data_IF_844520190107
#
_entry.id   IF_844520190107
#
_cell.length_a   1.000
_cell.length_b   1.000
_cell.length_c   1.000
_cell.angle_alpha   90.00
_cell.angle_beta   90.00
_cell.angle_gamma   90.00
#
_symmetry.space_group_name_H-M   'P 1'
#
loop_
_entity.id
_entity.type
_entity.pdbx_description
1 polymer ?
#
# COMPACT_ATOMS: atom_id res chain seq x y z
N UNK A 1 -11.85 -11.83 -3.05
CA UNK A 1 -11.06 -10.90 -2.21
C UNK A 1 -10.61 -11.87 -1.19
N UNK A 2 -9.36 -12.08 -1.49
CA UNK A 2 -8.78 -13.14 -0.94
C UNK A 2 -7.76 -12.89 0.46
N UNK A 3 -8.29 -12.27 1.63
CA UNK A 3 -7.78 -11.42 2.92
C UNK A 3 -7.74 -12.79 3.94
N UNK A 4 -7.11 -12.85 5.11
CA UNK A 4 -6.64 -13.70 6.28
C UNK A 4 -7.15 -12.91 7.29
N UNK A 5 -7.52 -14.28 8.50
CA UNK A 5 -7.81 -13.51 9.76
C UNK A 5 -6.51 -13.74 10.66
N UNK A 6 -5.98 -12.50 11.08
CA UNK A 6 -5.12 -12.98 12.24
C UNK A 6 -5.49 -13.08 13.42
N UNK A 7 -6.63 -13.04 14.18
CA UNK A 7 -6.86 -13.53 15.32
C UNK A 7 -6.62 -14.40 15.33
N UNK A 8 -6.20 -15.61 16.47
CA UNK A 8 -5.84 -16.83 16.94
C UNK A 8 -7.58 -16.96 18.02
N UNK A 9 -8.25 -16.03 18.53
CA UNK A 9 -9.47 -15.84 18.92
C UNK A 9 -10.67 -15.81 18.85
N UNK A 10 -11.79 -16.69 18.62
CA UNK A 10 -12.50 -16.44 18.00
C UNK A 10 -14.03 -16.16 18.80
N UNK A 11 -14.13 -14.97 19.57
CA UNK A 11 -15.40 -15.21 20.23
C UNK A 11 -16.86 -14.59 20.02
N UNK A 12 -16.87 -13.85 19.33
CA UNK A 12 -18.83 -13.52 18.55
C UNK A 12 -18.26 -12.74 17.35
N UNK A 13 -19.44 -12.51 16.49
CA UNK A 13 -19.53 -11.49 15.60
C UNK A 13 -18.78 -10.28 15.25
N UNK A 14 -19.27 -9.37 16.56
CA UNK A 14 -19.22 -8.32 17.38
C UNK A 14 -17.81 -8.07 17.17
N UNK A 15 -16.95 -9.15 17.78
CA UNK A 15 -15.87 -8.40 18.69
C UNK A 15 -14.56 -8.37 17.58
N UNK A 16 -14.29 -7.56 17.44
CA UNK A 16 -12.99 -6.85 16.55
C UNK A 16 -11.98 -8.22 16.37
N UNK A 17 -11.76 -8.55 14.95
CA UNK A 17 -11.07 -9.06 14.88
C UNK A 17 -9.94 -8.84 14.14
N UNK A 18 -8.60 -9.12 13.60
CA UNK A 18 -7.50 -8.57 12.77
C UNK A 18 -7.37 -9.31 11.55
N UNK A 19 -7.81 -8.64 10.34
CA UNK A 19 -7.40 -8.94 9.28
C UNK A 19 -5.79 -8.51 8.35
N UNK A 20 -5.52 -9.36 7.36
CA UNK A 20 -5.06 -9.09 6.39
C UNK A 20 -5.81 -9.15 5.13
N UNK A 21 -5.71 -7.85 4.07
CA UNK A 21 -6.14 -8.25 2.86
C UNK A 21 -4.94 -8.60 1.93
N UNK A 22 -4.78 -9.34 0.60
CA UNK A 22 -4.44 -9.60 -0.07
C UNK A 22 -3.00 -8.69 -0.85
N UNK A 23 -3.29 -6.98 -0.49
CA UNK A 23 -2.00 -6.06 -0.62
C UNK A 23 -1.36 -5.79 0.55
N UNK A 24 -1.74 -6.75 1.64
CA UNK A 24 -0.77 -6.70 2.71
C UNK A 24 -1.41 -5.95 3.60
N UNK A 25 -2.53 -5.43 4.02
CA UNK A 25 -2.82 -4.52 4.18
C UNK A 25 -4.08 -5.19 5.49
N UNK A 26 -3.44 -4.28 6.77
CA UNK A 26 -3.79 -4.68 8.18
C UNK A 26 -4.56 -3.99 8.59
N UNK A 27 -5.77 -4.27 9.55
CA UNK A 27 -7.18 -3.41 9.55
C UNK A 27 -7.42 -4.16 11.15
N UNK A 28 -7.89 -4.06 11.92
CA UNK A 28 -9.47 -4.20 12.72
C UNK A 28 -10.67 -4.33 12.40
N UNK A 29 -11.56 -4.81 12.42
CA UNK A 29 -12.68 -5.08 12.29
C UNK A 29 -13.61 -6.25 12.81
N UNK A 30 -14.89 -6.06 13.18
CA UNK A 30 -15.80 -7.16 13.51
C UNK A 30 -16.19 -8.40 12.32
N UNK A 31 -16.14 -9.49 12.31
CA UNK A 31 -16.74 -10.10 11.31
C UNK A 31 -18.29 -9.80 10.65
N UNK A 32 -19.15 -9.28 11.54
CA UNK A 32 -20.20 -8.70 11.41
C UNK A 32 -20.13 -7.34 10.33
N UNK A 33 -18.99 -6.83 10.31
CA UNK A 33 -19.20 -5.17 9.48
C UNK A 33 -18.57 -6.21 8.06
N UNK A 34 -18.05 -7.36 7.47
CA UNK A 34 -17.24 -7.95 7.09
C UNK A 34 -18.35 -8.30 6.65
N UNK A 35 -18.97 -8.89 6.57
CA UNK A 35 -19.47 -9.91 6.15
C UNK A 35 -21.34 -9.42 5.60
N UNK A 36 -21.88 -8.86 6.79
CA UNK A 36 -23.24 -7.94 6.35
C UNK A 36 -23.16 -6.76 5.84
N UNK A 37 -22.40 -6.20 6.12
CA UNK A 37 -22.14 -4.76 5.71
C UNK A 37 -21.60 -4.28 4.47
N UNK A 38 -20.84 -5.60 3.91
CA UNK A 38 -19.60 -5.73 2.87
C UNK A 38 -18.53 -4.66 3.13
N UNK A 39 -17.79 -3.86 3.95
CA UNK A 39 -17.02 -3.77 4.75
C UNK A 39 -16.03 -4.25 4.68
N UNK A 40 -14.79 -3.77 3.72
CA UNK A 40 -13.94 -4.70 3.35
C UNK A 40 -12.68 -4.04 3.67
N UNK A 41 -11.67 -4.28 3.39
CA UNK A 41 -10.09 -3.61 3.95
C UNK A 41 -10.44 -1.95 3.84
N UNK A 42 -10.46 -0.64 4.35
CA UNK A 42 -10.65 0.38 4.03
C UNK A 42 -9.55 1.28 3.75
N UNK A 43 -7.92 0.63 3.46
CA UNK A 43 -7.03 1.16 2.48
C UNK A 43 -7.25 0.75 1.53
N UNK A 44 -7.56 -0.25 0.72
CA UNK A 44 -8.47 -0.77 -1.05
C UNK A 44 -9.60 0.31 -1.47
N UNK A 45 -10.25 0.63 -0.18
CA UNK A 45 -11.87 1.63 -0.18
C UNK A 45 -11.55 2.61 -0.42
N UNK A 46 -10.03 3.71 -0.24
CA UNK A 46 -9.77 4.48 -0.38
C UNK A 46 -10.44 5.53 0.91
N UNK A 47 -10.98 4.89 2.12
CA UNK A 47 -11.70 5.40 2.94
C UNK A 47 -10.74 5.97 4.42
N UNK A 48 -9.76 5.83 4.04
CA UNK A 48 -8.59 5.76 5.12
C UNK A 48 -8.16 7.53 5.57
N UNK A 49 -8.60 8.26 6.87
CA UNK A 49 -7.96 9.39 7.10
C UNK A 49 -6.44 9.79 6.59
N UNK A 50 -5.75 10.03 5.75
CA UNK A 50 -4.85 10.40 5.25
C UNK A 50 -4.22 11.55 6.23
N UNK A 51 -3.27 10.99 7.05
CA UNK A 51 -2.57 12.04 8.31
C UNK A 51 -0.90 12.08 6.95
N UNK A 52 -0.53 12.91 7.44
CA UNK A 52 0.87 13.30 7.60
C UNK A 52 1.96 12.34 6.81
N UNK A 53 1.56 11.26 8.29
CA UNK A 53 2.61 9.96 8.40
C UNK A 53 2.02 9.11 7.61
N UNK A 54 0.60 9.02 7.02
CA UNK A 54 0.45 7.97 6.08
C UNK A 54 0.58 8.35 4.68
N UNK A 55 0.53 9.82 4.51
CA UNK A 55 0.63 10.29 3.25
C UNK A 55 2.70 9.98 3.06
N UNK A 56 3.03 10.32 4.11
CA UNK A 56 5.01 10.41 3.63
C UNK A 56 4.98 8.74 3.65
N UNK A 57 4.53 7.58 4.48
CA UNK A 57 4.71 6.07 3.62
C UNK A 57 4.00 6.18 2.56
N UNK A 58 3.28 6.39 2.05
CA UNK A 58 2.38 5.96 0.34
C UNK A 58 3.19 6.64 -0.59
N UNK A 59 4.14 7.83 -0.46
CA UNK A 59 5.00 8.74 -1.17
C UNK A 59 6.29 7.46 -1.01
N UNK A 60 6.94 7.45 -0.21
CA UNK A 60 7.94 5.90 -0.03
C UNK A 60 7.74 5.21 -0.27
N UNK A 61 6.33 4.24 -0.22
CA UNK A 61 5.81 3.02 -1.04
C UNK A 61 5.89 2.98 -2.90
N UNK A 62 5.45 4.41 -2.79
CA UNK A 62 4.96 4.61 -4.74
C UNK A 62 6.43 5.00 -5.25
N UNK A 63 7.37 4.77 -4.76
CA UNK A 63 9.06 5.29 -5.18
C UNK A 63 9.18 3.67 -6.10
N UNK A 64 8.12 3.53 -6.75
CA UNK A 64 8.08 2.66 -7.75
C UNK A 64 8.20 3.37 -8.95
N UNK A 65 9.81 3.97 -9.94
CA UNK A 65 9.24 4.95 -10.73
C UNK A 65 8.24 4.95 -11.71
N UNK A 66 7.25 5.14 -11.60
CA UNK A 66 6.04 4.68 -12.63
C UNK A 66 5.11 5.77 -12.91
N UNK A 67 5.20 6.70 -12.45
CA UNK A 67 3.66 7.68 -13.19
C UNK A 67 4.42 9.22 -12.76
N UNK A 68 5.09 9.90 -12.41
CA UNK A 68 5.51 11.02 -12.30
C UNK A 68 7.43 11.26 -12.01
N UNK A 69 8.22 11.02 -13.41
CA UNK A 69 9.20 11.72 -13.26
C UNK A 69 8.96 12.23 -14.93
N UNK A 70 9.37 13.32 -15.19
CA UNK A 70 9.59 14.09 -16.62
C UNK A 70 10.32 13.29 -17.40
N UNK A 71 11.37 12.28 -16.71
CA UNK A 71 12.49 12.28 -17.79
C UNK A 71 11.82 10.18 -18.17
N UNK A 72 11.49 9.95 -17.42
CA UNK A 72 10.55 8.00 -17.45
C UNK A 72 9.67 8.42 -18.39
N UNK A 73 9.30 8.96 -19.57
CA UNK A 73 8.26 8.56 -20.46
C UNK A 73 8.95 7.45 -21.26
N UNK A 74 9.49 6.64 -21.12
CA UNK A 74 10.10 5.79 -22.19
C UNK A 74 11.41 4.77 -21.66
N UNK A 75 12.25 4.99 -20.80
CA UNK A 75 13.56 4.39 -20.73
C UNK A 75 13.93 3.69 -19.36
N UNK A 76 14.56 2.94 -19.31
CA UNK A 76 14.79 2.34 -18.21
C UNK A 76 15.33 2.73 -16.95
N UNK A 77 14.93 2.71 -15.71
CA UNK A 77 15.35 3.40 -14.49
C UNK A 77 17.00 3.54 -14.62
N UNK A 78 17.26 4.86 -14.95
CA UNK A 78 19.30 5.08 -14.26
C UNK A 78 19.48 4.93 -12.75
N UNK A 79 19.84 4.25 -12.19
CA UNK A 79 20.59 4.50 -10.92
C UNK A 79 21.33 5.35 -11.11
N UNK A 80 21.87 6.19 -9.79
CA UNK A 80 23.34 6.93 -9.26
C UNK A 80 24.63 6.66 -9.75
N UNK A 81 24.76 5.35 -10.22
CA UNK A 81 25.94 5.33 -10.77
C UNK A 81 26.01 5.63 -12.32
N UNK A 82 24.73 4.81 -13.10
CA UNK A 82 24.49 5.37 -14.63
C UNK A 82 24.42 7.16 -14.67
N UNK A 83 23.83 7.86 -14.03
CA UNK A 83 23.83 9.13 -13.58
C UNK A 83 25.28 9.74 -13.54
N UNK A 84 26.23 9.47 -13.03
CA UNK A 84 27.64 9.98 -12.89
C UNK A 84 28.30 9.23 -14.21
N UNK A 85 28.28 8.17 -14.56
CA UNK A 85 28.78 7.76 -15.90
C UNK A 85 28.54 8.63 -17.02
N UNK A 86 26.77 8.92 -17.17
CA UNK A 86 27.04 9.77 -18.28
C UNK A 86 27.31 11.08 -18.39
N UNK A 87 27.30 11.73 -17.15
CA UNK A 87 28.23 13.07 -16.88
C UNK A 87 29.79 12.85 -17.46
N UNK A 88 30.12 11.76 -16.75
CA UNK A 88 31.32 12.07 -17.33
C UNK A 88 31.88 11.36 -19.02
N UNK A 89 30.77 10.78 -19.45
CA UNK A 89 31.07 10.49 -21.14
C UNK A 89 30.64 11.77 -22.15
N UNK A 90 30.86 12.66 -21.45
CA UNK A 90 30.30 14.31 -22.07
C UNK A 90 31.53 14.66 -22.20
N UNK A 91 32.61 14.65 -22.20
CA UNK A 91 33.74 15.35 -22.26
C UNK A 91 34.60 14.69 -23.48
#
# INVERSE_FOLDING_TARGET
RDGICLSTEYKDNKTPLMWRCSKNHVWSAPLSRIKNLGQWCPQCAGKIKLTLEVVKQIALLKSDHGKWCPYCAGNACLTLKDAKQIALSRN
#
